data_IF_780416234392
#
_entry.id   IF_780416234392
#
_cell.length_a   1.000
_cell.length_b   1.000
_cell.length_c   1.000
_cell.angle_alpha   90.00
_cell.angle_beta   90.00
_cell.angle_gamma   90.00
#
_symmetry.space_group_name_H-M   'P 1'
#
loop_
_entity.id
_entity.type
_entity.pdbx_description
1 polymer ?
#
# COMPACT_ATOMS: atom_id res chain seq x y z
N UNK A 1 -7.00 -41.04 -54.08
CA UNK A 1 -6.96 -41.52 -52.85
C UNK A 1 -6.50 -40.17 -52.53
N UNK A 2 -7.33 -39.23 -51.76
CA UNK A 2 -7.18 -37.55 -51.62
C UNK A 2 -6.05 -37.36 -50.28
N UNK A 3 -5.35 -36.31 -50.43
CA UNK A 3 -4.95 -35.06 -49.83
C UNK A 3 -5.30 -34.88 -48.47
N UNK A 4 -4.76 -34.73 -47.85
CA UNK A 4 -4.24 -33.45 -46.50
C UNK A 4 -3.39 -33.26 -46.03
N UNK A 5 -2.15 -33.00 -45.87
CA UNK A 5 -1.15 -32.51 -45.27
C UNK A 5 -1.67 -31.52 -44.68
N UNK A 6 -1.76 -31.74 -43.70
CA UNK A 6 -2.35 -30.49 -42.79
C UNK A 6 -0.84 -29.65 -42.34
N UNK A 7 -0.55 -28.84 -43.40
CA UNK A 7 0.50 -27.58 -43.13
C UNK A 7 -0.07 -26.56 -41.85
N UNK A 8 0.27 -27.08 -40.81
CA UNK A 8 1.18 -26.30 -39.63
C UNK A 8 1.11 -24.83 -39.98
N UNK A 9 0.25 -23.94 -39.50
CA UNK A 9 0.37 -22.13 -39.64
C UNK A 9 2.19 -22.22 -39.57
N UNK A 10 2.86 -21.79 -40.66
CA UNK A 10 3.89 -22.01 -40.91
C UNK A 10 4.60 -20.18 -40.06
N UNK A 11 5.72 -20.49 -39.03
CA UNK A 11 6.23 -19.09 -38.09
C UNK A 11 6.39 -17.92 -39.02
N UNK A 12 6.06 -18.01 -40.76
CA UNK A 12 6.93 -16.99 -41.66
C UNK A 12 5.48 -15.87 -42.42
N UNK A 13 4.70 -16.10 -41.83
CA UNK A 13 3.72 -15.40 -42.35
C UNK A 13 3.60 -14.23 -41.46
N UNK A 14 3.75 -13.52 -40.74
CA UNK A 14 3.31 -11.99 -39.59
C UNK A 14 3.79 -11.16 -40.86
N UNK A 15 2.63 -10.12 -41.22
CA UNK A 15 3.14 -9.44 -42.02
C UNK A 15 4.03 -8.45 -41.70
N UNK A 16 4.43 -7.59 -41.94
CA UNK A 16 5.47 -6.42 -41.12
C UNK A 16 4.54 -5.52 -40.77
N UNK A 17 2.92 -5.31 -40.79
CA UNK A 17 2.13 -4.80 -40.74
C UNK A 17 1.19 -4.99 -39.28
N UNK A 18 1.19 -6.45 -39.14
CA UNK A 18 1.10 -7.24 -38.06
C UNK A 18 1.70 -7.61 -36.50
N UNK A 19 3.22 -7.26 -37.13
CA UNK A 19 4.28 -7.36 -36.40
C UNK A 19 4.33 -5.85 -35.68
N UNK A 20 4.50 -5.01 -36.34
CA UNK A 20 4.13 -3.66 -35.66
C UNK A 20 2.54 -3.26 -35.02
N UNK A 21 1.27 -4.35 -35.30
CA UNK A 21 0.15 -3.64 -34.16
C UNK A 21 0.49 -4.41 -33.41
N UNK A 22 1.13 -6.09 -33.22
CA UNK A 22 1.63 -6.47 -31.80
C UNK A 22 2.45 -6.07 -31.14
N UNK A 23 3.21 -5.00 -31.91
CA UNK A 23 4.41 -4.66 -30.31
C UNK A 23 3.42 -3.32 -30.26
N UNK A 24 3.11 -2.48 -30.92
CA UNK A 24 2.41 -1.20 -30.20
C UNK A 24 0.91 -1.77 -29.33
N UNK A 25 0.77 -2.67 -29.73
CA UNK A 25 -0.48 -3.60 -28.56
C UNK A 25 0.54 -4.09 -27.32
N UNK A 26 1.80 -4.89 -27.64
CA UNK A 26 2.18 -5.12 -26.34
C UNK A 26 3.05 -3.51 -25.82
N UNK A 27 3.65 -2.47 -26.46
CA UNK A 27 3.71 -1.38 -25.51
C UNK A 27 2.73 -0.71 -24.56
N UNK A 28 1.85 -0.73 -25.48
CA UNK A 28 0.77 -0.16 -24.34
C UNK A 28 -0.01 -0.45 -23.48
N UNK A 29 0.66 -2.43 -23.97
CA UNK A 29 0.00 -2.83 -22.39
C UNK A 29 0.68 -3.01 -21.39
N UNK A 30 2.39 -2.54 -21.31
CA UNK A 30 3.40 -2.71 -20.79
C UNK A 30 3.02 -0.84 -19.76
N UNK A 31 3.17 0.07 -20.78
CA UNK A 31 2.74 0.99 -20.04
C UNK A 31 1.67 0.97 -19.05
N UNK A 32 0.83 0.75 -19.64
CA UNK A 32 -0.82 0.71 -18.62
C UNK A 32 -0.78 -0.52 -17.33
N UNK A 33 -0.13 -1.29 -17.43
CA UNK A 33 0.52 -2.27 -16.23
C UNK A 33 1.67 -1.18 -15.44
N UNK A 34 2.83 -0.30 -16.00
CA UNK A 34 3.07 0.10 -15.31
C UNK A 34 2.77 1.81 -14.35
N UNK A 35 1.68 2.22 -15.08
CA UNK A 35 0.67 3.04 -14.86
C UNK A 35 -0.08 2.53 -13.40
N UNK A 36 -0.59 1.34 -14.05
CA UNK A 36 -1.67 0.41 -12.54
C UNK A 36 -0.11 0.31 -11.50
N UNK A 37 0.77 0.19 -11.36
CA UNK A 37 1.60 -0.34 -10.45
C UNK A 37 2.17 0.89 -9.58
N UNK A 38 1.97 2.22 -10.41
CA UNK A 38 2.69 3.35 -9.76
C UNK A 38 1.11 3.71 -9.11
N UNK A 39 0.44 3.65 -9.17
CA UNK A 39 -1.02 3.99 -8.34
C UNK A 39 -0.92 2.75 -7.03
N UNK A 40 -0.56 1.83 -7.43
CA UNK A 40 -0.51 0.56 -6.11
C UNK A 40 0.48 1.38 -5.39
N UNK A 41 1.38 1.73 -5.44
CA UNK A 41 2.48 1.83 -5.13
C UNK A 41 2.24 3.01 -4.05
N UNK A 42 1.95 4.01 -4.58
CA UNK A 42 1.11 5.58 -3.61
C UNK A 42 0.05 5.15 -3.28
N UNK A 43 -0.88 4.22 -3.48
CA UNK A 43 -1.58 3.65 -2.17
C UNK A 43 -1.30 3.13 -1.13
N UNK A 44 -0.77 2.50 -1.31
CA UNK A 44 0.35 1.84 -0.25
C UNK A 44 1.00 2.72 0.60
N UNK A 45 1.94 3.19 0.02
CA UNK A 45 2.56 4.50 0.68
C UNK A 45 1.35 5.22 1.37
N UNK A 46 0.86 5.59 0.95
CA UNK A 46 -0.36 6.77 1.66
C UNK A 46 -1.20 5.91 2.56
N UNK A 47 -1.54 4.51 2.51
CA UNK A 47 -2.25 3.81 3.87
C UNK A 47 -1.57 4.00 4.96
N UNK A 48 0.04 3.50 4.97
CA UNK A 48 1.08 3.44 5.93
C UNK A 48 1.20 5.00 6.54
N UNK A 49 1.61 5.84 5.63
CA UNK A 49 1.50 7.33 6.23
C UNK A 49 0.18 7.70 7.17
N UNK A 50 -1.26 7.27 6.54
CA UNK A 50 -2.21 7.82 6.97
C UNK A 50 -2.49 7.06 8.30
N UNK A 51 -1.67 5.45 8.72
CA UNK A 51 -1.63 4.89 10.01
C UNK A 51 -1.13 5.59 10.87
N UNK A 52 0.13 5.91 10.58
CA UNK A 52 1.24 6.13 11.29
C UNK A 52 1.05 7.72 11.79
N UNK A 53 0.24 8.61 11.21
CA UNK A 53 -0.20 9.73 11.73
C UNK A 53 -1.45 9.80 12.64
N UNK A 54 -2.52 8.57 12.37
CA UNK A 54 -3.79 8.49 13.35
C UNK A 54 -2.88 7.91 14.49
N UNK A 55 -1.84 6.96 14.46
CA UNK A 55 -1.52 6.70 15.84
C UNK A 55 -0.71 8.13 16.50
N UNK A 56 -0.23 8.80 15.81
CA UNK A 56 0.65 10.31 16.54
C UNK A 56 -0.64 11.13 17.58
N UNK A 57 -1.70 11.16 16.41
CA UNK A 57 -2.47 12.67 16.20
C UNK A 57 -3.49 12.05 17.81
N UNK A 58 -3.92 10.51 17.72
CA UNK A 58 -4.67 10.20 18.37
C UNK A 58 -4.25 10.20 20.25
N UNK A 59 -2.87 9.76 20.06
CA UNK A 59 -2.12 10.07 21.13
C UNK A 59 -2.15 11.65 21.48
N UNK A 60 -1.84 12.41 20.67
CA UNK A 60 -1.51 13.48 21.51
C UNK A 60 -2.94 14.54 21.13
N UNK A 61 -3.91 13.79 21.37
CA UNK A 61 -5.72 14.29 21.22
C UNK A 61 -6.43 13.25 22.40
N UNK A 62 -5.39 12.38 22.95
CA UNK A 62 -5.57 11.91 24.49
C UNK A 62 -6.56 12.51 25.33
N UNK A 63 -7.95 12.61 25.70
CA UNK A 63 -8.79 13.59 26.28
C UNK A 63 -9.04 14.63 26.31
N UNK A 64 -9.23 14.37 25.25
CA UNK A 64 -9.54 15.56 24.14
C UNK A 64 -10.78 15.47 23.51
N UNK A 65 -12.23 16.34 22.93
CA UNK A 65 -13.56 16.55 22.38
C UNK A 65 -12.88 16.30 20.71
N UNK A 66 -11.67 16.03 20.04
CA UNK A 66 -11.55 15.89 18.68
C UNK A 66 -11.22 14.34 18.94
N UNK A 67 -11.09 13.33 19.36
CA UNK A 67 -10.98 11.99 19.23
C UNK A 67 -11.89 11.58 18.35
N UNK A 68 -12.73 11.58 18.58
CA UNK A 68 -14.21 10.54 17.74
C UNK A 68 -14.15 11.31 15.94
N UNK A 69 -14.13 12.73 15.88
CA UNK A 69 -13.79 13.45 14.42
C UNK A 69 -12.82 13.07 14.23
N UNK A 70 -11.82 13.01 15.09
CA UNK A 70 -10.17 11.96 14.16
C UNK A 70 -10.37 10.48 13.55
N UNK A 71 -11.07 10.04 14.32
CA UNK A 71 -11.85 8.88 14.30
C UNK A 71 -12.38 8.45 12.87
N UNK A 72 -13.45 9.26 12.73
CA UNK A 72 -14.07 9.85 11.54
C UNK A 72 -13.55 10.39 10.40
N UNK A 73 -12.38 11.11 10.45
CA UNK A 73 -11.56 11.64 9.33
C UNK A 73 -10.65 10.12 9.10
N UNK A 74 -9.70 9.52 9.57
CA UNK A 74 -9.23 8.34 9.83
C UNK A 74 -9.80 7.77 8.74
N UNK A 75 -11.03 7.20 9.36
CA UNK A 75 -11.96 6.20 8.11
C UNK A 75 -12.22 6.47 7.06
N UNK A 76 -12.75 7.91 6.84
CA UNK A 76 -12.88 8.92 5.70
C UNK A 76 -11.99 8.57 4.89
N UNK A 77 -10.71 8.96 5.07
CA UNK A 77 -9.59 9.08 4.73
C UNK A 77 -9.30 7.46 3.84
N UNK A 78 -9.01 6.37 4.50
CA UNK A 78 -8.85 5.38 4.12
C UNK A 78 -9.95 4.86 2.69
N UNK A 79 -11.40 4.94 3.30
CA UNK A 79 -12.46 4.81 2.70
C UNK A 79 -12.11 5.57 1.27
N UNK A 80 -12.03 6.67 1.18
CA UNK A 80 -11.50 7.62 -0.06
C UNK A 80 -10.31 6.99 -0.86
N UNK A 81 -9.10 6.89 -0.46
CA UNK A 81 -8.04 5.74 -0.69
C UNK A 81 -8.34 4.50 -1.12
N UNK A 82 -8.99 3.63 -1.04
CA UNK A 82 -9.57 2.72 -1.48
C UNK A 82 -10.76 3.22 -2.69
N UNK A 83 -11.24 3.65 -2.57
CA UNK A 83 -12.34 4.19 -3.41
C UNK A 83 -10.77 4.78 -4.53
N UNK A 84 -10.25 5.52 -4.68
CA UNK A 84 -9.24 5.97 -5.36
C UNK A 84 -8.46 4.86 -6.28
N UNK A 85 -8.06 3.95 -5.11
CA UNK A 85 -7.41 2.74 -5.95
C UNK A 85 -7.97 2.03 -6.77
N UNK A 86 -9.47 1.97 -6.17
CA UNK A 86 -10.21 0.39 -7.54
C UNK A 86 -10.91 1.21 -8.31
N UNK A 87 -10.75 3.20 -8.33
CA UNK A 87 -11.10 3.49 -9.27
C UNK A 87 -10.17 3.73 -10.24
N UNK A 88 -8.73 3.84 -10.25
CA UNK A 88 -7.60 4.61 -10.98
C UNK A 88 -6.82 3.19 -11.40
N UNK A 89 -7.16 1.85 -10.81
CA UNK A 89 -6.38 0.57 -11.43
C UNK A 89 -7.78 -0.40 -12.00
N UNK A 90 -7.32 -0.76 -12.94
CA UNK A 90 -8.33 -2.12 -13.69
C UNK A 90 -7.58 -3.30 -13.48
N UNK A 91 -6.48 -3.78 -13.48
CA UNK A 91 -6.29 -5.03 -13.31
C UNK A 91 -5.13 -5.01 -12.09
N UNK A 92 -5.12 -5.84 -10.95
CA UNK A 92 -4.18 -6.34 -9.71
C UNK A 92 -3.31 -7.20 -10.32
N UNK A 93 -1.79 -7.05 -10.37
CA UNK A 93 -0.77 -7.79 -10.63
C UNK A 93 -0.60 -8.53 -9.15
N UNK A 94 -0.87 -10.01 -9.44
CA UNK A 94 -0.94 -10.67 -9.09
C UNK A 94 0.64 -10.62 -7.63
N UNK A 95 1.51 -10.36 -7.72
CA UNK A 95 2.54 -10.40 -7.12
C UNK A 95 2.47 -8.95 -6.29
N UNK A 96 1.98 -7.59 -6.77
CA UNK A 96 1.90 -6.83 -5.73
C UNK A 96 1.07 -6.54 -4.89
N UNK A 97 -0.34 -7.70 -5.29
CA UNK A 97 -0.75 -7.70 -4.01
C UNK A 97 -0.56 -9.13 -2.70
N UNK A 98 0.56 -9.45 -3.05
CA UNK A 98 1.60 -10.24 -1.81
C UNK A 98 1.89 -9.23 -1.09
N UNK A 99 3.04 -8.31 -1.81
CA UNK A 99 3.68 -7.31 -1.14
C UNK A 99 2.81 -5.94 -0.43
N UNK A 100 1.63 -5.92 -0.40
CA UNK A 100 0.92 -4.71 -0.18
C UNK A 100 0.06 -5.51 1.22
N UNK A 101 -0.27 -6.66 1.04
CA UNK A 101 -0.82 -7.47 2.25
C UNK A 101 0.92 -7.57 3.56
N UNK A 102 1.53 -7.98 2.96
CA UNK A 102 2.91 -8.46 3.82
C UNK A 102 3.43 -7.16 4.47
N UNK A 103 3.09 -5.61 3.90
CA UNK A 103 3.74 -4.39 4.23
C UNK A 103 1.99 -3.95 4.84
N UNK A 104 0.54 -4.27 5.05
CA UNK A 104 -0.30 -4.07 6.01
C UNK A 104 -0.30 -4.88 6.76
N UNK A 105 0.21 -6.28 6.89
CA UNK A 105 0.39 -6.51 8.24
C UNK A 105 1.35 -6.54 8.86
N UNK A 106 2.30 -6.22 8.68
CA UNK A 106 3.77 -5.41 9.28
C UNK A 106 3.56 -4.06 9.93
N UNK A 107 2.81 -3.08 9.17
CA UNK A 107 2.37 -1.76 9.81
C UNK A 107 1.28 -2.11 11.13
N UNK A 108 0.21 -3.04 10.63
CA UNK A 108 -0.98 -3.40 11.21
C UNK A 108 0.11 -3.85 12.73
N UNK A 109 0.78 -5.19 12.64
CA UNK A 109 1.66 -5.44 14.11
C UNK A 109 2.40 -4.41 14.28
N UNK A 110 3.07 -3.69 13.94
CA UNK A 110 3.84 -2.66 14.24
C UNK A 110 2.83 -1.04 15.20
N UNK A 111 1.44 -1.23 14.04
CA UNK A 111 0.89 -0.23 15.26
C UNK A 111 0.18 -1.16 16.39
N UNK A 112 0.23 -2.16 17.02
CA UNK A 112 -0.31 -2.80 17.87
C UNK A 112 0.47 -2.51 18.77
N UNK A 113 1.57 -3.42 18.46
CA UNK A 113 3.05 -2.90 19.52
C UNK A 113 3.34 -1.50 19.70
N UNK A 114 3.39 -0.69 19.43
CA UNK A 114 2.80 0.58 19.74
C UNK A 114 1.88 0.78 20.63
N UNK A 115 0.50 0.36 20.04
CA UNK A 115 -0.34 1.04 21.46
C UNK A 115 -0.58 0.23 22.68
N UNK A 116 -0.19 -1.40 22.29
CA UNK A 116 0.60 -1.92 23.73
C UNK A 116 1.69 -1.52 24.77
N UNK A 117 2.74 -1.10 23.87
CA UNK A 117 3.75 -0.61 24.56
C UNK A 117 3.37 0.76 25.41
N UNK A 118 2.52 1.65 24.65
CA UNK A 118 2.60 3.04 25.04
C UNK A 118 1.29 2.68 26.42
N UNK A 119 0.28 1.98 26.41
CA UNK A 119 -0.61 1.72 27.21
C UNK A 119 0.36 0.86 28.48
N UNK A 120 1.03 -0.01 27.97
CA UNK A 120 2.18 -0.35 29.27
C UNK A 120 3.06 0.84 30.01
N UNK A 121 3.43 1.47 29.35
CA UNK A 121 4.16 2.24 29.56
C UNK A 121 3.27 3.37 30.34
N UNK A 122 2.08 3.68 29.71
CA UNK A 122 1.36 4.46 30.85
C UNK A 122 0.52 4.15 32.10
N UNK A 123 0.54 2.81 32.04
CA UNK A 123 0.13 2.35 33.06
C UNK A 123 1.49 1.83 34.16
N UNK A 124 2.48 1.57 33.92
CA UNK A 124 3.50 1.75 34.87
C UNK A 124 3.84 3.21 35.08
N UNK A 125 3.30 4.52 34.19
CA UNK A 125 4.13 5.83 35.01
C UNK A 125 2.50 5.63 36.20
N UNK A 126 1.40 5.40 35.58
CA UNK A 126 0.30 5.53 36.82
C UNK A 126 0.34 5.04 38.19
N UNK A 127 1.27 3.45 37.97
CA UNK A 127 1.53 3.11 38.86
C UNK A 127 2.72 3.38 39.89
N UNK A 128 3.45 3.95 38.87
CA UNK A 128 4.94 4.94 39.80
C UNK A 128 3.85 6.66 40.46
N UNK A 129 3.15 6.96 40.26
CA UNK A 129 2.50 8.14 40.39
C UNK A 129 3.09 9.23 39.60
N UNK A 130 3.80 8.97 38.55
CA UNK A 130 4.52 9.76 37.92
C UNK A 130 3.10 10.49 36.86
N UNK A 131 3.23 11.67 36.61
CA UNK A 131 3.05 12.48 35.34
C UNK A 131 3.11 11.51 34.07
N UNK A 132 1.78 10.99 33.37
CA UNK A 132 1.76 10.12 32.62
C UNK A 132 1.72 10.43 30.77
N UNK A 133 1.69 11.81 30.99
CA UNK A 133 2.25 12.60 29.52
C UNK A 133 3.40 12.09 28.88
N UNK A 134 3.17 11.73 27.72
CA UNK A 134 4.40 11.28 26.85
C UNK A 134 4.81 12.21 26.12
N UNK A 135 6.28 11.65 25.61
CA UNK A 135 7.08 12.55 24.74
C UNK A 135 6.53 13.01 23.66
N UNK A 136 6.11 13.75 23.19
CA UNK A 136 5.74 14.04 22.07
C UNK A 136 6.67 13.56 20.50
N UNK A 137 8.15 14.00 20.68
CA UNK A 137 8.85 13.19 19.98
C UNK A 137 8.81 11.35 19.95
N UNK A 138 8.93 10.72 20.76
CA UNK A 138 8.45 9.57 20.91
C UNK A 138 7.58 9.04 19.97
N UNK A 139 6.09 9.67 20.21
CA UNK A 139 5.08 9.53 19.55
C UNK A 139 5.22 9.88 17.88
N UNK A 140 5.70 10.76 17.74
CA UNK A 140 5.77 11.04 16.15
C UNK A 140 6.76 9.77 15.85
N UNK A 141 7.87 9.33 16.45
CA UNK A 141 9.25 8.63 15.99
C UNK A 141 8.23 7.25 15.77
N UNK A 142 7.57 6.48 16.64
CA UNK A 142 6.74 5.36 16.60
C UNK A 142 5.73 5.42 15.24
N UNK A 143 4.77 6.29 15.29
CA UNK A 143 3.79 6.54 13.93
C UNK A 143 4.93 6.80 12.97
N UNK A 144 6.06 7.32 12.98
CA UNK A 144 6.75 6.74 11.66
C UNK A 144 7.76 5.70 11.24
N UNK A 145 7.51 4.74 12.27
CA UNK A 145 7.98 3.66 12.06
C UNK A 145 6.85 2.76 11.99
N UNK A 146 5.75 2.68 12.47
CA UNK A 146 4.55 2.05 11.63
C UNK A 146 4.27 2.01 10.36
N UNK A 147 4.24 3.66 10.10
CA UNK A 147 4.44 3.83 8.29
C UNK A 147 5.83 3.13 7.66
N UNK A 148 6.59 2.99 8.03
CA UNK A 148 7.77 2.14 7.31
C UNK A 148 7.44 1.24 6.41
N UNK A 149 6.91 -0.05 6.98
CA UNK A 149 6.45 -1.45 6.38
C UNK A 149 5.75 -1.00 5.06
N UNK A 150 4.97 -0.52 5.03
CA UNK A 150 3.73 0.10 4.48
C UNK A 150 3.83 1.01 3.13
N UNK A 151 5.22 2.19 3.25
CA UNK A 151 6.04 3.36 2.55
C UNK A 151 7.00 2.48 1.42
N UNK A 152 7.79 1.24 1.99
CA UNK A 152 8.63 0.40 1.58
C UNK A 152 8.17 -0.67 0.50
N UNK A 153 6.69 -1.22 0.96
CA UNK A 153 6.24 -2.03 0.32
C UNK A 153 5.51 -1.45 -0.97
N UNK A 154 5.01 0.33 -0.80
CA UNK A 154 4.84 1.06 -2.17
C UNK A 154 5.80 1.21 -2.68
N UNK A 155 6.74 1.63 -2.28
CA UNK A 155 8.03 1.92 -3.06
C UNK A 155 8.76 0.52 -3.77
N UNK A 156 8.64 -0.35 -3.36
CA UNK A 156 9.06 -2.02 -4.22
C UNK A 156 8.14 -2.23 -5.31
N UNK A 157 6.63 -1.99 -4.92
CA UNK A 157 5.49 -2.08 -5.57
C UNK A 157 5.77 -0.86 -7.27
N UNK A 158 5.82 0.12 -6.85
CA UNK A 158 6.09 1.44 -7.65
C UNK A 158 7.57 1.09 -8.77
N UNK A 159 8.96 0.26 -7.79
CA UNK A 159 9.81 0.27 -8.87
C UNK A 159 9.69 -0.88 -9.89
N UNK A 160 8.21 -1.40 -9.34
CA UNK A 160 8.18 -3.20 -10.50
C UNK A 160 9.56 -4.26 -10.70
N UNK A 161 10.20 -4.73 -9.94
CA UNK A 161 11.16 -6.01 -10.04
C UNK A 161 11.10 -5.79 -11.45
N UNK A 162 12.12 -5.86 -12.03
CA UNK A 162 12.22 -6.11 -13.39
C UNK A 162 12.98 -7.77 -13.58
N UNK A 163 12.14 -8.47 -13.74
CA UNK A 163 12.48 -10.29 -13.57
C UNK A 163 11.75 -10.78 -14.76
#
# INVERSE_FOLDING_TARGET
MNDTTREGPTMNDITPQEARARLAHAEAATERRTGDRRVHGRATAAFGLIMGAYLTLSRLGEGTGWQTPLLAAYAGLLVLLTLWQTRATRSWPRRARTICYSGLAGSFLLFMAGVMTFNYREHQRELAGLATAEEPGLLVLAGVLVAVPMVLAGLVVQRGTRA
#
